data_IF_213111339598
#
_entry.id   IF_213111339598
#
_cell.length_a   1.000
_cell.length_b   1.000
_cell.length_c   1.000
_cell.angle_alpha   90.00
_cell.angle_beta   90.00
_cell.angle_gamma   90.00
#
_symmetry.space_group_name_H-M   'P 1'
#
loop_
_entity.id
_entity.type
_entity.pdbx_description
1 polymer ?
#
# COMPACT_ATOMS: atom_id res chain seq x y z
N UNK A 1 19.44 -0.94 13.58
CA UNK A 1 19.74 -2.26 12.43
C UNK A 1 19.18 -3.35 12.84
N UNK A 2 17.68 -3.73 12.74
CA UNK A 2 16.82 -4.82 13.26
C UNK A 2 17.45 -6.54 11.81
N UNK A 3 18.07 -6.67 12.54
CA UNK A 3 18.63 -8.42 12.13
C UNK A 3 17.74 -9.25 12.26
N UNK A 4 16.85 -10.54 10.88
CA UNK A 4 17.08 -11.15 11.28
C UNK A 4 17.25 -12.51 10.63
N UNK A 5 17.21 -13.54 11.22
CA UNK A 5 17.49 -15.01 10.34
C UNK A 5 16.18 -15.52 9.52
N UNK A 6 16.42 -15.76 8.02
CA UNK A 6 15.47 -16.21 7.24
C UNK A 6 15.42 -18.10 7.85
N UNK A 7 16.08 -18.61 8.07
CA UNK A 7 16.44 -19.86 8.21
C UNK A 7 16.91 -20.02 9.96
N UNK A 8 16.43 -20.03 10.99
CA UNK A 8 17.10 -20.08 12.31
C UNK A 8 17.59 -21.18 12.62
N UNK A 9 16.82 -21.61 12.54
CA UNK A 9 17.15 -23.54 12.45
C UNK A 9 18.60 -24.19 12.05
N UNK A 10 19.04 -23.36 10.69
CA UNK A 10 20.05 -23.71 10.64
C UNK A 10 21.74 -22.98 11.17
N UNK A 11 21.34 -22.23 12.15
CA UNK A 11 22.30 -22.54 13.41
C UNK A 11 22.81 -23.53 14.45
N UNK A 12 21.66 -24.46 14.52
CA UNK A 12 21.26 -25.36 15.23
C UNK A 12 22.96 -26.82 14.64
N UNK A 13 23.22 -26.57 13.74
CA UNK A 13 23.82 -27.20 12.84
C UNK A 13 25.48 -27.00 13.11
N UNK A 14 25.62 -25.52 13.66
CA UNK A 14 26.81 -24.87 14.41
C UNK A 14 27.09 -26.02 15.55
N UNK A 15 26.10 -26.49 16.19
CA UNK A 15 26.28 -27.48 17.32
C UNK A 15 26.99 -28.47 16.99
N UNK A 16 27.24 -29.49 15.98
CA UNK A 16 27.77 -30.03 15.67
C UNK A 16 29.46 -30.02 15.95
N UNK A 17 29.65 -28.93 15.25
CA UNK A 17 31.16 -28.63 15.54
C UNK A 17 32.12 -28.57 17.03
N UNK A 18 31.07 -28.28 17.94
CA UNK A 18 31.77 -28.53 19.40
C UNK A 18 31.42 -29.73 19.64
N UNK A 19 30.54 -30.37 19.44
CA UNK A 19 30.57 -31.77 19.49
C UNK A 19 31.59 -32.85 19.12
N UNK A 20 32.23 -32.49 17.74
CA UNK A 20 32.80 -33.18 17.00
C UNK A 20 34.41 -32.73 17.64
N UNK A 21 34.52 -32.00 17.97
CA UNK A 21 35.55 -31.17 18.64
C UNK A 21 36.05 -31.91 20.38
N UNK A 22 34.58 -32.47 21.38
CA UNK A 22 34.37 -32.63 22.43
C UNK A 22 34.86 -34.22 21.69
N UNK A 23 34.49 -34.69 21.36
CA UNK A 23 34.96 -36.14 20.77
C UNK A 23 36.33 -36.48 20.34
N UNK A 24 36.74 -35.51 19.70
CA UNK A 24 38.33 -35.79 19.37
C UNK A 24 39.06 -35.48 20.36
N UNK A 25 38.53 -34.73 21.61
CA UNK A 25 39.44 -34.29 22.64
C UNK A 25 39.35 -35.76 23.65
N UNK A 26 38.47 -36.28 23.65
CA UNK A 26 38.53 -37.57 24.53
C UNK A 26 39.39 -38.83 23.61
N UNK A 27 38.98 -39.04 22.30
CA UNK A 27 39.66 -39.62 21.79
C UNK A 27 41.08 -39.35 21.91
N UNK A 28 41.75 -38.12 21.49
CA UNK A 28 42.79 -37.94 22.27
C UNK A 28 43.38 -38.45 23.64
N UNK A 29 42.63 -37.92 24.76
CA UNK A 29 42.98 -38.04 26.03
C UNK A 29 43.12 -39.75 26.14
N UNK A 30 42.14 -41.05 25.59
CA UNK A 30 41.70 -41.75 25.69
C UNK A 30 43.40 -42.67 24.92
N UNK A 31 44.09 -42.11 23.86
CA UNK A 31 45.10 -42.63 23.15
C UNK A 31 46.72 -42.20 24.06
N UNK A 32 46.25 -41.43 25.39
CA UNK A 32 47.31 -41.23 26.21
C UNK A 32 47.67 -42.27 26.79
N UNK A 33 46.92 -43.28 27.21
CA UNK A 33 47.10 -44.47 27.83
C UNK A 33 47.78 -45.60 27.69
N UNK A 34 48.77 -45.61 26.37
CA UNK A 34 49.43 -46.48 25.75
C UNK A 34 50.40 -46.66 26.83
N UNK A 35 50.54 -47.10 27.70
CA UNK A 35 52.33 -47.04 28.67
C UNK A 35 53.17 -47.51 27.58
N UNK A 36 53.84 -47.34 26.86
CA UNK A 36 55.06 -47.40 26.23
C UNK A 36 56.09 -47.34 27.03
N UNK A 37 57.14 -48.38 27.76
CA UNK A 37 57.88 -48.18 28.31
C UNK A 37 59.21 -47.59 27.96
N UNK A 38 59.19 -46.20 27.87
CA UNK A 38 60.18 -45.33 27.27
C UNK A 38 61.84 -45.52 28.13
N UNK A 39 63.02 -45.77 27.86
CA UNK A 39 63.95 -44.92 28.71
C UNK A 39 64.26 -43.39 29.53
N UNK A 40 63.81 -43.34 30.60
CA UNK A 40 64.18 -41.91 31.25
C UNK A 40 64.67 -40.63 30.70
N UNK A 41 65.63 -41.21 29.23
CA UNK A 41 66.52 -39.56 28.77
C UNK A 41 65.56 -38.83 27.96
N UNK A 42 64.45 -39.28 27.28
CA UNK A 42 63.41 -38.04 26.65
C UNK A 42 62.09 -37.79 27.12
N UNK A 43 62.11 -37.72 28.73
CA UNK A 43 61.56 -36.81 29.56
C UNK A 43 61.15 -35.30 29.59
N UNK A 44 62.32 -35.07 28.72
CA UNK A 44 62.72 -33.14 28.63
C UNK A 44 61.98 -32.61 27.48
N UNK A 45 61.58 -33.18 26.51
CA UNK A 45 60.49 -32.04 25.75
C UNK A 45 59.78 -31.33 26.01
N UNK A 46 60.30 -30.29 26.61
CA UNK A 46 59.00 -29.37 27.09
C UNK A 46 58.06 -29.10 25.43
N UNK A 47 56.96 -28.23 26.04
CA UNK A 47 55.88 -28.19 24.91
C UNK A 47 56.11 -27.59 23.67
N UNK A 48 56.75 -28.14 22.71
CA UNK A 48 57.22 -27.92 21.34
C UNK A 48 56.17 -26.98 21.12
N UNK A 49 56.47 -25.86 20.17
CA UNK A 49 55.95 -24.92 19.28
C UNK A 49 54.70 -25.62 17.88
N UNK A 50 55.39 -26.61 17.46
CA UNK A 50 55.04 -27.73 17.06
C UNK A 50 53.53 -28.37 17.44
N UNK A 51 53.22 -28.87 18.70
CA UNK A 51 52.06 -28.93 19.65
C UNK A 51 51.23 -28.56 19.09
N UNK A 52 51.29 -26.36 19.43
CA UNK A 52 50.60 -26.13 19.26
C UNK A 52 49.68 -25.59 17.44
N UNK A 53 50.52 -26.35 16.83
CA UNK A 53 50.35 -25.58 15.55
C UNK A 53 49.23 -27.23 14.61
N UNK A 54 49.37 -28.07 15.75
CA UNK A 54 48.64 -29.26 15.18
C UNK A 54 47.07 -29.10 15.32
N UNK A 55 46.91 -27.70 16.43
CA UNK A 55 45.38 -27.46 16.63
C UNK A 55 44.44 -26.82 15.68
N UNK A 56 46.07 -25.35 14.95
CA UNK A 56 45.26 -24.63 13.73
C UNK A 56 43.95 -24.65 13.17
N UNK A 57 44.74 -26.26 12.05
CA UNK A 57 43.75 -26.75 10.76
C UNK A 57 42.68 -27.28 11.52
N UNK A 58 42.11 -28.07 12.78
CA UNK A 58 41.20 -27.93 13.37
C UNK A 58 39.96 -27.16 13.54
N UNK A 59 40.80 -25.43 14.18
CA UNK A 59 40.05 -24.97 14.45
C UNK A 59 39.57 -23.81 12.75
N UNK A 60 40.86 -24.05 12.56
CA UNK A 60 39.90 -23.08 10.98
C UNK A 60 38.73 -23.54 10.25
N UNK A 61 39.02 -25.14 10.47
CA UNK A 61 37.76 -26.42 9.84
C UNK A 61 36.37 -25.83 10.72
N UNK A 62 36.89 -25.98 11.86
CA UNK A 62 36.05 -25.61 12.64
C UNK A 62 34.66 -23.89 12.20
N UNK A 63 35.97 -23.13 12.76
CA UNK A 63 35.30 -21.67 12.14
C UNK A 63 34.83 -20.93 10.58
N UNK A 64 35.32 -22.63 9.62
CA UNK A 64 34.64 -22.06 8.44
C UNK A 64 33.03 -22.96 8.59
N UNK A 65 32.96 -23.75 8.85
CA UNK A 65 31.83 -24.75 9.11
C UNK A 65 30.66 -23.56 9.94
N UNK A 66 31.17 -23.34 11.49
CA UNK A 66 30.35 -22.08 11.86
C UNK A 66 29.90 -21.03 10.86
N UNK A 67 30.78 -20.44 10.20
CA UNK A 67 30.42 -19.13 9.17
C UNK A 67 29.50 -19.81 8.24
N UNK A 68 29.87 -20.75 7.76
CA UNK A 68 28.97 -21.62 6.74
C UNK A 68 27.61 -22.02 7.16
N UNK A 69 27.62 -22.44 8.26
CA UNK A 69 26.07 -22.21 9.37
C UNK A 69 25.40 -21.16 8.95
N UNK A 70 25.56 -19.97 9.53
CA UNK A 70 25.57 -18.42 9.71
C UNK A 70 24.86 -18.01 8.29
N UNK A 71 25.61 -18.53 7.40
CA UNK A 71 25.30 -18.14 5.61
C UNK A 71 24.48 -18.38 5.67
N UNK A 72 23.74 -20.18 5.74
CA UNK A 72 22.67 -20.96 5.47
C UNK A 72 21.60 -20.42 6.28
N UNK A 73 21.84 -19.88 7.90
CA UNK A 73 20.55 -18.94 8.42
C UNK A 73 20.11 -17.84 7.61
N UNK A 74 20.91 -17.53 6.25
CA UNK A 74 20.47 -16.49 5.90
C UNK A 74 20.51 -15.25 6.54
N UNK A 75 21.38 -14.55 6.91
CA UNK A 75 21.11 -13.13 7.68
C UNK A 75 20.77 -12.13 6.85
N UNK A 76 19.43 -11.48 7.16
CA UNK A 76 18.32 -10.82 6.38
C UNK A 76 19.10 -9.29 7.08
N UNK A 77 19.32 -7.75 6.66
CA UNK A 77 18.86 -7.06 7.17
C UNK A 77 17.73 -6.53 6.87
N UNK A 78 16.30 -5.70 7.92
CA UNK A 78 15.16 -5.19 7.01
C UNK A 78 15.97 -3.70 6.27
N UNK A 79 15.92 -3.80 5.38
CA UNK A 79 16.30 -2.77 4.88
C UNK A 79 14.81 -1.91 4.80
N UNK A 80 14.79 -1.23 5.76
CA UNK A 80 13.27 -0.28 5.73
C UNK A 80 13.82 1.02 4.61
N UNK A 81 13.35 0.34 3.14
CA UNK A 81 13.04 1.48 2.68
C UNK A 81 11.46 1.18 2.95
N UNK A 82 11.23 2.63 3.94
CA UNK A 82 9.77 3.22 3.74
C UNK A 82 10.41 4.05 2.64
N UNK A 83 10.42 3.65 1.40
CA UNK A 83 9.49 3.96 0.50
C UNK A 83 8.17 3.41 1.31
N UNK A 84 7.37 4.46 1.84
CA UNK A 84 6.03 4.31 2.00
C UNK A 84 5.49 4.56 0.27
N UNK A 85 5.61 3.23 -0.44
CA UNK A 85 4.36 3.58 -0.94
C UNK A 85 3.34 4.11 -0.21
N UNK A 86 2.81 5.31 -0.20
CA UNK A 86 1.61 5.71 0.83
C UNK A 86 0.52 5.12 -0.05
N UNK A 87 -0.19 4.06 0.74
CA UNK A 87 -1.01 3.41 -0.04
C UNK A 87 -2.37 4.67 -0.10
N UNK A 88 -1.70 5.46 -0.89
CA UNK A 88 -2.83 6.99 -0.75
C UNK A 88 -3.93 6.42 -2.05
N UNK A 89 -4.86 6.69 -1.57
CA UNK A 89 -6.09 6.66 -2.22
C UNK A 89 -6.35 7.77 -2.94
N UNK A 90 -6.82 8.56 -4.22
CA UNK A 90 -7.21 9.48 -4.62
C UNK A 90 -8.60 9.38 -5.16
N UNK A 91 -8.93 10.17 -5.10
CA UNK A 91 -10.43 10.32 -5.05
C UNK A 91 -11.14 12.04 -5.45
N UNK A 92 -11.85 11.89 -7.12
CA UNK A 92 -12.36 12.78 -7.54
C UNK A 92 -13.99 12.85 -6.54
N UNK A 93 -14.23 14.20 -6.22
CA UNK A 93 -15.57 14.14 -5.71
C UNK A 93 -16.28 15.44 -6.77
N UNK A 94 -17.47 15.00 -7.87
CA UNK A 94 -17.77 15.58 -8.62
C UNK A 94 -19.44 15.87 -8.42
N UNK A 95 -19.49 17.23 -7.85
CA UNK A 95 -20.36 17.52 -7.32
C UNK A 95 -21.35 18.74 -8.45
N UNK A 96 -22.74 18.30 -8.49
CA UNK A 96 -23.64 18.82 -9.44
C UNK A 96 -24.00 20.38 -8.43
N UNK A 97 -23.98 21.44 -9.32
CA UNK A 97 -24.58 22.51 -9.10
C UNK A 97 -25.67 22.59 -10.16
N UNK A 98 -26.57 22.02 -10.31
CA UNK A 98 -27.07 22.62 -11.72
C UNK A 98 -28.57 23.05 -10.89
N UNK A 99 -29.63 23.33 -11.60
CA UNK A 99 -30.42 24.36 -11.00
C UNK A 99 -31.81 23.82 -10.00
N UNK A 100 -31.68 21.91 -9.85
CA UNK A 100 -32.45 21.44 -9.28
C UNK A 100 -31.61 21.21 -7.78
N UNK A 101 -30.47 21.07 -7.61
CA UNK A 101 -29.94 21.31 -6.36
C UNK A 101 -30.15 22.78 -5.73
N UNK A 102 -30.86 24.03 -5.95
CA UNK A 102 -31.62 24.68 -5.29
C UNK A 102 -33.14 24.52 -4.15
N UNK A 103 -33.55 23.43 -4.98
CA UNK A 103 -34.51 22.66 -4.30
C UNK A 103 -34.30 22.58 -2.45
N UNK A 104 -35.40 23.00 -1.99
CA UNK A 104 -35.37 22.98 -0.56
C UNK A 104 -35.76 21.79 -0.05
N UNK A 105 -34.78 21.42 0.93
CA UNK A 105 -34.89 19.87 1.86
C UNK A 105 -34.84 20.80 3.09
N UNK A 106 -35.38 19.84 4.28
CA UNK A 106 -34.99 19.81 5.87
C UNK A 106 -33.64 18.50 6.35
N UNK A 107 -32.68 19.32 6.25
CA UNK A 107 -31.30 18.48 7.15
C UNK A 107 -31.06 19.10 8.01
N UNK A 108 -31.16 18.40 9.44
CA UNK A 108 -30.61 18.54 10.68
C UNK A 108 -31.94 19.12 11.47
N UNK A 109 -32.95 19.61 10.96
CA UNK A 109 -34.16 20.08 11.15
C UNK A 109 -34.51 21.80 10.87
N UNK A 110 -33.34 21.66 10.20
CA UNK A 110 -33.21 23.22 9.34
C UNK A 110 -33.57 23.30 7.87
N UNK A 111 -34.43 24.21 7.11
CA UNK A 111 -34.84 24.16 5.76
C UNK A 111 -33.50 24.93 4.76
N UNK A 112 -32.83 24.08 4.23
CA UNK A 112 -31.61 24.56 3.46
C UNK A 112 -32.27 24.37 2.11
N UNK A 113 -31.26 24.78 1.09
CA UNK A 113 -30.97 23.93 0.27
C UNK A 113 -29.93 22.63 0.12
N UNK A 114 -30.33 21.99 -1.09
CA UNK A 114 -30.20 20.66 -1.26
C UNK A 114 -28.11 20.80 -1.46
N UNK A 115 -27.92 21.88 -2.71
CA UNK A 115 -26.25 21.74 -2.43
C UNK A 115 -25.67 22.12 -0.94
N UNK A 116 -26.09 23.31 -0.32
CA UNK A 116 -26.12 23.70 0.73
C UNK A 116 -25.73 21.91 1.83
N UNK A 117 -26.51 21.68 2.02
CA UNK A 117 -26.86 19.83 2.44
C UNK A 117 -25.94 18.93 2.27
N UNK A 118 -25.87 19.00 0.72
CA UNK A 118 -24.55 18.16 0.16
C UNK A 118 -22.85 18.86 0.93
N UNK A 119 -22.74 20.17 0.99
CA UNK A 119 -21.60 20.33 1.37
C UNK A 119 -21.15 20.15 2.84
N UNK A 120 -22.28 20.20 3.47
CA UNK A 120 -22.26 20.04 4.67
C UNK A 120 -21.83 18.37 4.98
N UNK A 121 -22.34 17.51 4.43
CA UNK A 121 -21.85 15.90 4.40
C UNK A 121 -20.45 15.85 3.85
N UNK A 122 -20.05 16.78 2.86
CA UNK A 122 -19.10 15.80 1.45
C UNK A 122 -17.54 16.85 3.07
N UNK A 123 -17.75 17.78 3.37
CA UNK A 123 -17.44 18.62 4.55
C UNK A 123 -16.45 17.56 5.44
N UNK A 124 -17.78 16.61 6.16
CA UNK A 124 -17.58 15.64 7.07
C UNK A 124 -17.02 14.66 6.45
N UNK A 125 -17.21 14.19 5.43
CA UNK A 125 -16.61 13.06 4.49
C UNK A 125 -15.25 13.20 4.66
N UNK A 126 -14.76 14.64 4.02
CA UNK A 126 -13.36 14.88 4.16
C UNK A 126 -12.62 15.07 5.35
N UNK A 127 -13.56 15.60 6.45
CA UNK A 127 -12.85 16.14 7.70
C UNK A 127 -12.91 15.08 8.52
N UNK A 128 -14.25 14.12 8.60
CA UNK A 128 -14.53 13.13 9.79
C UNK A 128 -15.24 13.76 10.79
N UNK A 129 -16.28 13.00 11.33
CA UNK A 129 -17.44 13.53 12.22
C UNK A 129 -17.27 12.83 13.67
N UNK A 130 -15.96 12.29 14.06
CA UNK A 130 -15.22 11.19 14.37
C UNK A 130 -16.70 10.32 15.39
N UNK A 131 -18.01 10.34 14.63
CA UNK A 131 -18.81 9.38 14.67
C UNK A 131 -19.12 8.11 13.59
N UNK A 132 -19.77 8.46 11.95
CA UNK A 132 -19.80 7.09 11.40
C UNK A 132 -18.72 7.88 10.08
N UNK A 133 -17.99 8.78 9.65
CA UNK A 133 -17.24 9.09 8.64
C UNK A 133 -15.76 8.99 9.65
N UNK A 134 -15.00 8.40 9.07
CA UNK A 134 -13.15 8.82 9.80
C UNK A 134 -12.90 9.87 9.27
N UNK A 135 -12.92 10.63 8.07
CA UNK A 135 -12.13 11.68 7.70
C UNK A 135 -11.15 10.78 6.43
N UNK A 136 -10.49 11.61 5.84
CA UNK A 136 -9.65 11.22 5.10
C UNK A 136 -8.04 11.62 4.54
N UNK A 137 -8.01 11.93 5.69
CA UNK A 137 -6.07 12.55 6.45
C UNK A 137 -5.16 11.33 5.55
N UNK A 138 -4.05 11.68 5.00
CA UNK A 138 -3.55 11.42 4.04
C UNK A 138 -4.10 10.72 2.57
N UNK A 139 -5.42 10.97 2.34
CA UNK A 139 -5.90 10.83 0.77
C UNK A 139 -5.66 11.95 0.04
N UNK A 140 -5.58 11.31 -1.14
CA UNK A 140 -5.56 12.82 -2.64
C UNK A 140 -7.16 13.08 -3.04
N UNK A 141 -7.00 14.58 -2.61
CA UNK A 141 -8.95 14.64 -2.75
C UNK A 141 -8.86 15.66 -3.67
N UNK A 142 -9.68 15.78 -4.64
CA UNK A 142 -10.06 17.08 -5.78
C UNK A 142 -11.29 17.10 -6.02
N UNK A 143 -11.90 18.39 -6.58
CA UNK A 143 -13.14 18.33 -6.67
C UNK A 143 -13.41 19.56 -7.93
N UNK A 144 -14.49 18.62 -8.63
CA UNK A 144 -15.03 19.08 -9.73
C UNK A 144 -16.23 19.56 -9.80
N UNK A 145 -16.67 20.65 -10.27
CA UNK A 145 -17.94 20.84 -9.80
C UNK A 145 -18.86 21.26 -11.68
N UNK A 146 -20.34 20.72 -11.56
CA UNK A 146 -20.80 21.26 -13.02
C UNK A 146 -21.78 21.08 -12.68
N UNK A 147 -22.43 21.78 -14.02
CA UNK A 147 -23.88 22.69 -13.99
C UNK A 147 -24.26 22.13 -15.68
N UNK A 148 -23.75 22.71 -16.58
CA UNK A 148 -24.04 23.15 -18.27
C UNK A 148 -22.77 22.71 -18.82
N UNK A 149 -21.54 22.72 -17.67
CA UNK A 149 -19.94 22.43 -17.99
C UNK A 149 -19.81 22.01 -16.63
N UNK A 150 -18.60 21.16 -17.01
CA UNK A 150 -17.71 20.72 -15.91
C UNK A 150 -16.10 21.69 -15.69
N UNK A 151 -16.26 21.98 -14.50
CA UNK A 151 -15.14 22.53 -13.91
C UNK A 151 -14.26 22.26 -12.86
N UNK A 152 -13.02 22.26 -12.85
CA UNK A 152 -11.66 21.59 -11.96
C UNK A 152 -11.84 22.61 -10.88
N UNK A 153 -12.46 23.07 -9.70
CA UNK A 153 -12.72 24.23 -8.34
C UNK A 153 -11.35 23.29 -7.90
N UNK A 154 -11.13 22.30 -7.37
CA UNK A 154 -9.60 22.23 -6.83
C UNK A 154 -8.94 20.66 -7.41
N UNK A 155 -7.66 20.97 -7.58
CA UNK A 155 -6.98 19.93 -8.15
C UNK A 155 -6.63 18.88 -6.85
N UNK A 156 -5.99 18.05 -7.40
CA UNK A 156 -6.05 16.65 -6.29
C UNK A 156 -4.86 17.24 -5.41
N UNK A 157 -5.05 17.10 -3.73
CA UNK A 157 -3.87 18.09 -2.83
C UNK A 157 -4.56 17.37 -1.77
N UNK A 158 -3.59 16.95 -0.92
CA UNK A 158 -3.67 16.44 0.50
C UNK A 158 -4.04 17.84 1.59
N UNK A 159 -4.54 19.08 0.95
CA UNK A 159 -4.46 19.84 1.96
C UNK A 159 -5.92 19.86 2.38
N UNK A 160 -6.67 19.56 2.95
CA UNK A 160 -7.74 19.09 2.94
C UNK A 160 -8.61 20.32 3.46
N UNK A 161 -7.99 21.28 4.31
CA UNK A 161 -8.39 22.81 4.13
C UNK A 161 -8.62 23.36 3.74
N UNK A 162 -8.18 23.61 2.49
CA UNK A 162 -8.11 24.42 1.26
C UNK A 162 -9.21 23.67 0.34
N UNK A 163 -9.65 22.01 0.18
CA UNK A 163 -10.33 21.28 -0.11
C UNK A 163 -11.74 21.67 0.31
N UNK A 164 -11.67 22.08 1.39
CA UNK A 164 -13.13 22.08 2.39
C UNK A 164 -13.13 23.75 1.83
N UNK A 165 -12.76 24.84 2.10
CA UNK A 165 -12.72 25.90 1.42
C UNK A 165 -13.36 25.91 0.27
N UNK A 166 -13.01 25.29 -0.76
CA UNK A 166 -13.31 25.34 -2.08
C UNK A 166 -14.34 24.45 -2.24
N UNK A 167 -15.12 23.65 -1.45
CA UNK A 167 -16.71 23.70 -1.10
C UNK A 167 -17.20 24.69 -0.96
N UNK A 168 -17.03 24.69 0.35
CA UNK A 168 -18.35 25.95 0.79
C UNK A 168 -18.17 27.11 -0.07
N UNK A 169 -16.99 27.30 -0.79
CA UNK A 169 -16.87 28.32 -2.44
C UNK A 169 -18.06 27.67 -2.95
N UNK A 170 -18.56 26.26 -2.99
CA UNK A 170 -19.60 26.05 -4.60
C UNK A 170 -21.17 26.97 -4.68
N UNK A 171 -20.98 27.52 -5.36
CA UNK A 171 -22.65 27.96 -5.44
C UNK A 171 -23.57 27.75 -6.96
N UNK A 172 -24.85 27.85 -6.69
CA UNK A 172 -25.69 27.00 -7.91
C UNK A 172 -25.47 28.64 -8.97
N UNK A 173 -25.33 28.85 -10.55
CA UNK A 173 -25.54 29.51 -11.40
C UNK A 173 -26.91 30.50 -11.25
N UNK A 174 -26.44 31.63 -11.23
CA UNK A 174 -27.37 32.60 -11.74
C UNK A 174 -28.35 32.50 -13.06
N UNK A 175 -27.22 32.23 -13.94
CA UNK A 175 -27.69 32.26 -15.02
C UNK A 175 -28.35 30.45 -15.78
N UNK A 176 -29.46 31.12 -16.18
CA UNK A 176 -30.56 29.68 -16.66
C UNK A 176 -29.46 28.54 -17.50
N UNK A 177 -28.77 29.13 -18.40
CA UNK A 177 -28.34 28.78 -19.18
C UNK A 177 -26.94 27.63 -18.73
N UNK A 178 -26.95 28.34 -17.87
CA UNK A 178 -25.72 27.34 -16.85
C UNK A 178 -26.23 26.07 -15.63
N UNK A 179 -27.64 26.03 -15.86
CA UNK A 179 -28.27 25.04 -14.90
C UNK A 179 -28.69 23.87 -15.34
N UNK A 180 -28.09 23.49 -16.36
CA UNK A 180 -28.31 22.15 -16.83
C UNK A 180 -27.55 21.31 -16.93
N UNK A 181 -27.07 19.87 -16.76
CA UNK A 181 -26.53 19.04 -15.96
C UNK A 181 -25.47 18.17 -17.18
N UNK A 182 -24.48 18.50 -17.29
CA UNK A 182 -23.24 17.87 -18.17
C UNK A 182 -22.66 16.66 -17.20
N UNK A 183 -22.88 15.02 -17.29
CA UNK A 183 -22.74 14.18 -16.37
C UNK A 183 -21.33 14.06 -16.55
N UNK A 184 -21.78 13.47 -18.41
CA UNK A 184 -20.63 12.71 -19.03
C UNK A 184 -19.79 13.43 -19.09
N UNK A 185 -19.48 14.80 -19.26
CA UNK A 185 -18.30 15.74 -19.14
C UNK A 185 -17.95 15.79 -17.55
N UNK A 186 -18.61 16.05 -16.64
CA UNK A 186 -17.93 16.26 -14.90
C UNK A 186 -17.35 15.01 -15.16
N UNK A 187 -17.99 13.51 -15.70
CA UNK A 187 -16.49 11.95 -15.30
C UNK A 187 -15.72 12.21 -16.33
N UNK A 188 -16.05 12.97 -17.29
CA UNK A 188 -14.35 12.36 -18.33
C UNK A 188 -13.38 13.24 -17.93
N UNK A 189 -14.08 14.57 -17.29
CA UNK A 189 -12.96 15.83 -16.36
C UNK A 189 -12.15 15.23 -15.54
N UNK A 190 -13.33 14.50 -14.52
CA UNK A 190 -12.71 13.81 -13.14
C UNK A 190 -11.44 12.45 -13.44
N UNK A 191 -11.51 11.78 -14.48
CA UNK A 191 -11.30 10.75 -15.01
C UNK A 191 -9.90 10.89 -15.34
N UNK A 192 -9.76 11.86 -16.19
CA UNK A 192 -8.55 12.73 -17.12
C UNK A 192 -7.38 13.77 -15.78
N UNK A 193 -8.15 14.17 -14.93
CA UNK A 193 -7.56 14.95 -14.01
C UNK A 193 -6.91 13.43 -13.58
N UNK A 194 -7.47 12.26 -12.66
CA UNK A 194 -6.58 11.12 -11.62
C UNK A 194 -5.55 10.76 -12.87
N UNK A 195 -5.68 10.87 -13.86
CA UNK A 195 -4.96 9.97 -14.98
C UNK A 195 -3.78 11.11 -15.08
N UNK A 196 -4.02 12.57 -15.26
CA UNK A 196 -3.41 13.43 -15.28
C UNK A 196 -2.21 13.43 -13.87
N UNK A 197 -2.65 13.41 -12.84
CA UNK A 197 -1.90 13.24 -11.81
C UNK A 197 -1.01 12.05 -11.59
N UNK A 198 -1.31 10.73 -12.22
CA UNK A 198 -1.07 9.92 -12.05
C UNK A 198 0.66 9.61 -12.71
N UNK A 199 0.10 10.14 -14.04
CA UNK A 199 1.55 10.31 -15.11
C UNK A 199 2.21 11.49 -14.64
N UNK A 200 1.98 12.39 -14.05
CA UNK A 200 3.26 13.66 -13.37
C UNK A 200 3.71 12.91 -12.69
N UNK A 201 3.10 11.91 -11.17
CA UNK A 201 3.97 11.45 -10.38
C UNK A 201 4.95 10.37 -11.15
N UNK A 202 4.44 9.50 -12.26
CA UNK A 202 5.65 8.64 -12.12
C UNK A 202 6.45 9.30 -13.01
N UNK A 203 6.45 10.22 -13.65
CA UNK A 203 7.46 11.14 -14.42
C UNK A 203 8.62 11.57 -12.89
N UNK A 204 7.65 12.25 -12.09
CA UNK A 204 8.59 13.14 -11.08
C UNK A 204 9.34 12.28 -10.36
N UNK A 205 8.90 10.87 -9.92
CA UNK A 205 9.57 10.00 -8.95
C UNK A 205 10.74 9.31 -9.55
N UNK A 206 10.40 8.93 -11.43
CA UNK A 206 11.74 8.25 -11.85
C UNK A 206 11.12 6.98 -11.83
N UNK A 207 9.65 6.32 -11.27
CA UNK A 207 9.90 5.01 -10.76
C UNK A 207 8.77 4.84 -11.82
N UNK A 208 8.83 3.77 -13.05
CA UNK A 208 7.48 3.95 -14.14
C UNK A 208 7.14 2.87 -13.51
N UNK A 209 6.63 2.28 -12.40
CA UNK A 209 6.16 1.15 -11.68
C UNK A 209 5.16 2.11 -10.86
N UNK A 210 5.09 3.42 -10.46
CA UNK A 210 3.97 4.14 -9.49
C UNK A 210 2.85 3.93 -10.19
N UNK A 211 2.36 4.00 -9.41
CA UNK A 211 0.53 3.52 -9.73
C UNK A 211 0.02 3.96 -8.08
N UNK A 212 -1.24 4.96 -8.44
CA UNK A 212 -2.03 4.83 -7.12
C UNK A 212 -2.65 4.03 -6.96
N UNK A 213 -2.74 3.60 -6.02
CA UNK A 213 -3.45 2.19 -5.26
C UNK A 213 -5.26 2.01 -5.30
N UNK A 214 -5.38 3.28 -5.19
CA UNK A 214 -6.93 2.86 -5.94
C UNK A 214 -6.97 4.56 -6.11
N UNK A 215 -8.43 4.50 -6.92
CA UNK A 215 -8.50 5.61 -7.77
C UNK A 215 -9.85 5.55 -7.97
N UNK A 216 -10.75 6.57 -7.03
CA UNK A 216 -12.42 7.12 -7.22
C UNK A 216 -12.67 7.84 -7.69
N UNK A 217 -14.03 7.49 -8.12
CA UNK A 217 -15.05 9.27 -8.30
C UNK A 217 -16.32 9.28 -7.79
N UNK A 218 -16.22 10.00 -7.14
CA UNK A 218 -18.05 10.09 -6.55
C UNK A 218 -18.46 11.38 -7.12
N UNK A 219 -19.56 10.92 -7.84
CA UNK A 219 -20.28 11.25 -8.52
C UNK A 219 -21.64 11.85 -7.59
N UNK A 220 -21.87 12.91 -7.47
CA UNK A 220 -22.99 13.29 -6.68
C UNK A 220 -23.90 14.24 -7.90
N UNK A 221 -25.27 13.64 -7.59
CA UNK A 221 -26.23 14.64 -8.64
C UNK A 221 -27.53 14.37 -8.11
N UNK A 222 -28.47 14.84 -8.70
CA UNK A 222 -29.73 15.07 -8.42
C UNK A 222 -30.89 14.58 -9.84
N UNK A 223 -30.14 14.93 -11.05
CA UNK A 223 -30.66 15.00 -12.37
C UNK A 223 -30.21 13.96 -13.41
N UNK A 224 -30.50 14.16 -14.73
CA UNK A 224 -30.28 13.15 -15.97
C UNK A 224 -29.37 13.79 -16.68
N UNK A 225 -28.38 13.43 -17.49
CA UNK A 225 -27.35 13.73 -18.15
C UNK A 225 -28.52 14.75 -19.25
N UNK A 226 -28.32 16.31 -19.47
CA UNK A 226 -29.01 16.92 -20.08
C UNK A 226 -28.48 17.42 -21.11
N UNK A 227 -27.12 18.07 -21.15
CA UNK A 227 -25.88 18.39 -21.86
C UNK A 227 -24.58 17.92 -21.58
N UNK A 228 -23.50 18.68 -22.22
CA UNK A 228 -22.35 18.26 -22.53
C UNK A 228 -21.90 17.58 -23.80
N UNK A 229 -20.69 17.16 -23.45
CA UNK A 229 -20.33 16.47 -25.52
C UNK A 229 -20.42 15.09 -25.33
N UNK A 230 -19.69 14.67 -23.93
CA UNK A 230 -19.40 13.21 -23.62
C UNK A 230 -20.83 12.74 -23.03
N UNK A 231 -21.54 11.60 -23.27
CA UNK A 231 -22.22 10.40 -22.42
C UNK A 231 -21.53 9.80 -21.35
N UNK A 232 -22.44 9.70 -19.68
CA UNK A 232 -21.91 8.83 -18.75
C UNK A 232 -21.03 7.33 -18.82
N UNK A 233 -22.03 6.51 -20.00
CA UNK A 233 -21.15 5.28 -20.52
C UNK A 233 -20.01 5.50 -21.73
N UNK A 234 -19.75 6.92 -22.51
CA UNK A 234 -18.33 7.18 -22.58
C UNK A 234 -17.51 7.11 -21.61
N UNK A 235 -17.76 8.06 -20.31
CA UNK A 235 -16.81 8.21 -19.66
C UNK A 235 -16.45 6.68 -18.62
N UNK A 236 -17.76 6.16 -18.49
CA UNK A 236 -17.40 5.00 -17.51
C UNK A 236 -16.44 4.35 -18.17
N UNK A 237 -16.58 4.09 -19.86
CA UNK A 237 -15.75 2.96 -20.40
C UNK A 237 -13.89 3.40 -20.26
N UNK A 238 -13.92 4.87 -20.46
CA UNK A 238 -12.28 5.17 -20.19
C UNK A 238 -12.40 5.07 -18.89
N UNK A 239 -13.00 5.55 -17.86
CA UNK A 239 -12.64 5.58 -16.92
C UNK A 239 -11.99 3.73 -16.24
N UNK A 240 -13.14 3.05 -16.55
CA UNK A 240 -12.66 1.30 -16.55
C UNK A 240 -11.18 1.38 -17.33
N UNK A 241 -11.01 1.58 -18.45
CA UNK A 241 -9.82 1.01 -19.03
C UNK A 241 -8.37 1.98 -18.24
N UNK A 242 -8.71 3.09 -17.41
CA UNK A 242 -7.57 3.60 -16.68
C UNK A 242 -7.87 2.96 -15.17
N UNK A 243 -8.36 1.54 -14.95
CA UNK A 243 -8.50 1.08 -13.31
C UNK A 243 -9.37 1.92 -12.71
N UNK A 244 -10.26 3.06 -12.80
CA UNK A 244 -10.88 3.62 -12.16
C UNK A 244 -12.26 3.55 -11.41
N UNK A 245 -12.68 3.67 -10.14
CA UNK A 245 -13.92 3.08 -10.14
C UNK A 245 -14.67 4.60 -9.76
N UNK A 246 -16.22 4.24 -10.28
CA UNK A 246 -17.07 5.46 -10.28
C UNK A 246 -18.07 4.88 -9.32
N UNK A 247 -18.80 5.75 -8.49
CA UNK A 247 -19.53 5.50 -7.52
C UNK A 247 -20.36 6.64 -7.62
N UNK A 248 -21.49 6.85 -7.68
CA UNK A 248 -22.94 7.19 -7.97
C UNK A 248 -23.82 7.12 -7.09
N UNK A 249 -24.08 8.73 -6.49
CA UNK A 249 -25.23 8.93 -5.51
C UNK A 249 -26.02 9.62 -6.23
N UNK A 250 -27.59 8.94 -6.15
CA UNK A 250 -28.41 9.85 -7.02
C UNK A 250 -29.11 10.20 -6.03
N UNK A 251 -30.03 11.88 -5.85
CA UNK A 251 -30.61 12.12 -4.96
C UNK A 251 -31.83 12.20 -5.28
N UNK A 252 -32.66 11.77 -4.49
CA UNK A 252 -33.94 12.12 -5.60
C UNK A 252 -34.76 13.32 -4.76
N UNK A 253 -35.46 13.87 -5.45
CA UNK A 253 -36.16 14.64 -4.87
C UNK A 253 -37.57 14.11 -4.21
N UNK A 254 -37.85 14.86 -3.18
CA UNK A 254 -38.89 14.80 -2.54
C UNK A 254 -40.40 15.40 -3.35
N UNK A 255 -40.76 14.62 -4.27
CA UNK A 255 -41.96 14.70 -4.96
C UNK A 255 -42.70 15.36 -3.90
N UNK A 256 -43.09 16.30 -3.54
CA UNK A 256 -44.45 16.55 -2.27
C UNK A 256 -45.86 15.88 -2.78
N UNK A 257 -46.12 14.98 -2.16
CA UNK A 257 -47.45 14.17 -1.59
C UNK A 257 -48.49 15.60 -1.15
N UNK A 258 -48.80 15.76 -2.69
CA UNK A 258 -49.82 16.34 -3.03
C UNK A 258 -50.31 16.83 -4.32
N UNK A 259 -49.48 16.86 -5.44
CA UNK A 259 -49.39 17.45 -6.53
C UNK A 259 -50.55 16.11 -7.19
N UNK A 260 -51.62 16.94 -7.80
CA UNK A 260 -53.16 16.64 -8.30
C UNK A 260 -52.24 16.15 -9.78
N UNK A 261 -50.91 15.90 -10.21
CA UNK A 261 -50.34 15.93 -11.50
C UNK A 261 -49.38 15.28 -10.72
N UNK A 262 -48.53 13.72 -10.73
CA UNK A 262 -47.99 13.37 -10.96
C UNK A 262 -47.03 13.66 -12.00
N UNK A 263 -46.02 14.96 -11.92
CA UNK A 263 -44.61 15.05 -12.58
C UNK A 263 -44.23 13.11 -12.77
N UNK A 264 -44.66 12.92 -14.07
CA UNK A 264 -43.97 11.80 -14.45
C UNK A 264 -42.26 12.24 -14.46
N UNK A 265 -41.93 11.24 -13.67
CA UNK A 265 -40.29 11.38 -13.27
C UNK A 265 -39.39 11.99 -13.41
N UNK A 266 -39.06 12.42 -11.79
CA UNK A 266 -37.20 12.69 -11.18
C UNK A 266 -37.11 11.25 -11.39
N UNK A 267 -36.99 10.66 -12.15
CA UNK A 267 -36.17 9.06 -12.35
C UNK A 267 -35.10 9.51 -12.80
N UNK A 268 -33.78 9.89 -12.41
CA UNK A 268 -32.85 9.45 -12.29
C UNK A 268 -32.88 8.08 -13.45
N UNK A 269 -32.55 7.98 -14.22
CA UNK A 269 -32.63 6.47 -15.19
C UNK A 269 -31.42 5.55 -14.60
N UNK A 270 -32.48 5.32 -12.92
CA UNK A 270 -31.58 4.34 -12.10
C UNK A 270 -30.82 3.08 -12.49
N UNK A 271 -31.46 2.75 -13.31
CA UNK A 271 -30.51 1.68 -14.33
C UNK A 271 -29.44 1.88 -15.33
N UNK A 272 -29.74 3.04 -16.00
CA UNK A 272 -28.34 3.63 -16.69
C UNK A 272 -27.32 3.78 -15.89
N UNK A 273 -27.60 4.82 -14.63
CA UNK A 273 -26.55 4.88 -13.40
C UNK A 273 -25.65 3.95 -13.13
N UNK A 274 -27.00 2.62 -12.96
CA UNK A 274 -26.37 1.36 -12.33
C UNK A 274 -24.91 0.89 -12.78
N UNK A 275 -25.58 0.45 -13.86
CA UNK A 275 -24.67 0.39 -15.43
C UNK A 275 -23.34 1.26 -15.34
N UNK A 276 -23.48 2.67 -15.84
CA UNK A 276 -22.55 2.77 -15.46
C UNK A 276 -21.19 3.12 -14.69
N UNK A 277 -22.33 2.71 -12.76
CA UNK A 277 -21.34 2.39 -12.27
C UNK A 277 -20.65 0.89 -12.03
N UNK A 278 -21.35 -0.14 -12.43
CA UNK A 278 -21.16 -1.61 -12.42
C UNK A 278 -19.90 -1.84 -13.29
N UNK A 279 -20.04 -1.46 -14.80
CA UNK A 279 -19.26 -1.09 -15.69
C UNK A 279 -18.06 -0.81 -15.33
N UNK A 280 -17.02 0.01 -14.22
CA UNK A 280 -15.76 0.39 -13.89
C UNK A 280 -16.03 -0.27 -12.42
N UNK A 281 -16.50 -0.89 -12.11
CA UNK A 281 -16.42 -1.93 -10.39
C UNK A 281 -16.80 -1.20 -9.33
N UNK A 282 -17.75 0.27 -9.50
CA UNK A 282 -18.13 0.77 -8.85
C UNK A 282 -19.59 0.41 -8.50
N UNK A 283 -20.82 1.56 -7.77
CA UNK A 283 -22.27 1.17 -7.11
C UNK A 283 -22.59 2.42 -7.60
N UNK A 284 -23.69 2.31 -7.63
CA UNK A 284 -24.86 3.46 -7.65
C UNK A 284 -25.94 3.76 -6.11
N UNK A 285 -25.43 4.60 -5.13
CA UNK A 285 -27.19 4.36 -4.78
C UNK A 285 -28.24 5.60 -4.98
N UNK A 286 -29.43 5.14 -4.58
CA UNK A 286 -30.58 6.22 -4.88
C UNK A 286 -30.63 6.61 -3.39
N UNK A 287 -30.79 7.90 -3.27
CA UNK A 287 -30.64 8.55 -1.48
C UNK A 287 -32.28 9.27 -1.86
N UNK A 288 -33.36 8.85 -1.11
CA UNK A 288 -34.54 9.18 -1.03
C UNK A 288 -34.13 10.61 0.42
N UNK A 289 -33.37 10.46 1.62
CA UNK A 289 -33.62 11.19 2.04
C UNK A 289 -31.85 11.90 2.39
N UNK A 290 -31.40 13.20 1.99
CA UNK A 290 -29.87 13.64 2.22
C UNK A 290 -29.17 13.12 3.84
N UNK A 291 -29.68 12.71 4.55
CA UNK A 291 -29.26 12.30 5.95
C UNK A 291 -28.79 11.06 5.92
N UNK A 292 -29.13 10.28 4.80
CA UNK A 292 -28.90 8.73 3.93
C UNK A 292 -27.38 8.80 3.21
N UNK A 293 -26.99 9.80 2.75
CA UNK A 293 -25.63 10.16 2.38
C UNK A 293 -24.26 9.97 3.02
N UNK A 294 -24.52 9.95 4.49
CA UNK A 294 -23.58 9.85 5.30
C UNK A 294 -23.52 8.71 5.30
N UNK A 295 -23.91 7.60 5.42
CA UNK A 295 -24.21 6.56 5.44
C UNK A 295 -23.61 5.59 3.81
N UNK A 296 -24.02 6.08 2.84
CA UNK A 296 -23.56 5.83 1.54
C UNK A 296 -22.05 6.10 1.29
N UNK A 297 -21.62 7.68 1.93
CA UNK A 297 -19.86 7.90 2.00
C UNK A 297 -19.22 7.04 3.01
N UNK A 298 -19.84 6.70 4.16
CA UNK A 298 -19.20 5.38 5.51
C UNK A 298 -18.96 4.46 4.70
N UNK A 299 -19.77 4.12 3.92
CA UNK A 299 -20.47 2.68 2.96
C UNK A 299 -18.80 2.63 1.77
N UNK A 300 -18.57 3.82 0.92
CA UNK A 300 -17.48 4.01 0.37
C UNK A 300 -16.01 3.91 0.68
N UNK A 301 -16.36 4.32 2.11
CA UNK A 301 -14.95 4.38 2.91
C UNK A 301 -14.27 2.94 3.02
N UNK A 302 -15.24 2.10 3.52
CA UNK A 302 -15.28 0.80 3.76
C UNK A 302 -14.91 -0.17 2.42
N UNK A 303 -15.61 0.09 1.33
CA UNK A 303 -15.39 -0.18 -0.05
C UNK A 303 -14.01 -0.26 -0.62
N UNK A 304 -13.33 1.67 -0.05
CA UNK A 304 -11.89 1.84 -0.77
C UNK A 304 -10.58 1.62 0.02
N UNK A 305 -11.40 1.28 1.55
CA UNK A 305 -10.33 1.15 2.42
C UNK A 305 -9.92 -0.59 2.45
N UNK A 306 -10.87 -1.35 2.34
CA UNK A 306 -11.03 -2.87 2.47
C UNK A 306 -9.97 -3.10 1.25
N UNK A 307 -10.01 -2.76 0.00
CA UNK A 307 -9.22 -3.13 -1.19
C UNK A 307 -7.72 -2.59 -0.71
N UNK A 308 -7.55 -2.11 0.29
CA UNK A 308 -6.27 -1.89 0.93
C UNK A 308 -5.65 -3.33 1.98
N UNK A 309 -5.39 -4.29 1.34
CA UNK A 309 -4.41 -5.64 1.70
C UNK A 309 -3.19 -4.93 2.01
N UNK A 310 -2.61 -4.72 3.01
CA UNK A 310 -1.43 -4.23 3.42
C UNK A 310 -0.32 -5.47 2.95
N UNK A 311 0.03 -5.13 1.37
CA UNK A 311 1.05 -5.71 0.76
C UNK A 311 2.20 -4.72 1.61
N UNK A 312 2.74 -5.44 2.38
CA UNK A 312 4.11 -5.04 3.25
C UNK A 312 4.55 -5.52 2.74
N UNK A 313 5.56 -5.39 1.41
CA UNK A 313 6.78 -5.88 0.60
C UNK A 313 8.05 -5.46 1.63
N UNK A 314 8.12 -6.10 2.66
CA UNK A 314 9.19 -5.54 3.44
C UNK A 314 10.85 -6.28 2.40
N UNK A 315 11.11 -5.27 1.99
CA UNK A 315 12.59 -5.76 0.90
C UNK A 315 13.84 -6.19 2.00
N UNK A 316 13.83 -7.37 2.03
CA UNK A 316 15.20 -7.76 2.54
C UNK A 316 16.59 -8.18 1.90
N UNK A 317 17.42 -7.29 2.80
CA UNK A 317 18.72 -7.59 1.85
C UNK A 317 19.82 -8.78 2.31
N UNK A 318 20.12 -9.29 1.42
CA UNK A 318 20.40 -10.62 1.54
C UNK A 318 21.87 -10.20 2.36
N UNK A 319 22.76 -10.87 3.09
CA UNK A 319 23.76 -10.35 3.60
C UNK A 319 24.90 -12.22 3.89
N UNK A 320 24.45 -12.97 3.33
CA UNK A 320 24.79 -14.18 3.34
C UNK A 320 26.23 -14.31 2.87
N UNK A 321 26.50 -13.82 1.58
CA UNK A 321 27.71 -14.13 0.83
C UNK A 321 29.01 -13.59 1.55
N UNK A 322 29.14 -12.89 2.27
CA UNK A 322 30.42 -12.21 2.78
C UNK A 322 30.79 -13.67 3.68
N UNK A 323 29.55 -14.26 4.75
CA UNK A 323 29.78 -15.33 5.81
C UNK A 323 30.29 -16.72 4.40
N UNK A 324 29.54 -16.92 3.66
CA UNK A 324 29.81 -18.04 2.57
C UNK A 324 31.54 -17.79 2.34
N UNK A 325 31.91 -16.43 1.91
CA UNK A 325 32.96 -16.60 1.06
C UNK A 325 34.14 -16.88 2.29
N UNK A 326 33.80 -16.51 3.36
CA UNK A 326 34.98 -16.32 4.87
C UNK A 326 34.66 -18.05 4.91
N UNK A 327 33.74 -18.89 5.20
CA UNK A 327 34.00 -19.88 5.75
C UNK A 327 34.34 -20.98 4.10
N UNK A 328 34.09 -20.47 3.39
CA UNK A 328 34.75 -21.21 2.22
C UNK A 328 36.34 -21.34 2.34
N UNK A 329 36.85 -19.88 2.54
CA UNK A 329 38.03 -19.47 3.07
C UNK A 329 38.94 -19.90 4.04
N UNK A 330 38.47 -20.27 5.09
CA UNK A 330 38.81 -20.72 6.67
C UNK A 330 38.74 -22.65 6.53
N UNK A 331 38.34 -22.62 5.55
CA UNK A 331 38.35 -24.52 5.31
C UNK A 331 39.11 -24.98 4.22
N UNK A 332 39.63 -23.80 3.12
CA UNK A 332 40.28 -24.24 2.46
C UNK A 332 41.72 -23.98 2.98
N UNK A 333 42.05 -23.01 3.80
CA UNK A 333 43.08 -22.52 4.60
C UNK A 333 43.82 -24.00 5.66
N UNK A 334 42.60 -24.26 6.35
CA UNK A 334 42.46 -25.37 7.06
C UNK A 334 42.68 -26.87 6.87
N UNK A 335 42.35 -27.30 5.21
CA UNK A 335 42.60 -28.01 4.77
C UNK A 335 44.37 -28.22 4.23
N UNK A 336 44.67 -27.09 3.37
CA UNK A 336 45.64 -26.82 2.34
C UNK A 336 46.78 -26.59 4.01
N UNK A 337 46.65 -25.95 5.57
CA UNK A 337 47.55 -25.90 6.27
C UNK A 337 47.63 -27.82 7.14
N UNK A 338 46.22 -28.63 7.33
CA UNK A 338 46.50 -29.48 7.49
C UNK A 338 47.43 -30.81 6.75
N UNK A 339 47.19 -30.58 5.00
CA UNK A 339 47.94 -31.28 4.62
C UNK A 339 49.90 -31.05 4.60
N UNK A 340 49.74 -29.84 4.94
CA UNK A 340 51.10 -29.29 5.01
C UNK A 340 52.02 -29.55 6.52
N UNK A 341 51.28 -29.64 7.21
CA UNK A 341 51.16 -30.51 8.73
C UNK A 341 51.76 -31.64 8.84
N UNK A 342 50.53 -32.50 7.62
CA UNK A 342 51.15 -34.09 7.22
C UNK A 342 52.34 -34.46 7.00
N UNK A 343 52.26 -33.61 5.88
CA UNK A 343 53.59 -33.90 5.03
C UNK A 343 54.77 -33.49 5.29
N UNK A 344 54.87 -32.53 6.48
CA UNK A 344 55.92 -31.99 6.73
C UNK A 344 56.41 -32.95 8.29
N UNK A 345 56.37 -33.73 8.46
CA UNK A 345 56.08 -34.89 9.76
C UNK A 345 56.55 -35.86 9.29
N UNK A 346 56.69 -36.33 7.50
CA UNK A 346 57.79 -37.23 7.46
C UNK A 346 58.84 -37.31 6.53
N UNK A 347 59.40 -36.20 6.69
CA UNK A 347 61.13 -35.99 6.38
C UNK A 347 61.67 -35.35 7.86
#
# INVERSE_FOLDING_TARGET
MNWQFAYPMALAFSSIVPLIWIVRVIAWRRRRGLMVSVPSRLAASGHSFRSALIWIPGMLIGLGIISLCVALARPQEIVGDTKATRDTIAIELVVDRSGSMDDTVVFEGERTNRLEAVKKIVERFVEGDGQLLKGRAGDLLGLVVFGSYADTLMPLTQSHDALVESIRSIQIPRSERERSTAIGDALMLAAGRLKAYEDAMRIDSQNPEFALKSKAIILLTDGENQAGQYSPDQAAVLANQWGMKIYIVGIRGNSRRGSLFPRQNSNINDRFMTQVAEHTGGRYWPVEQISDLEKVYAEIDELERSTIEISQSTTFRELYLPYAMTGLALLGAGICTREFVIRGGST
#
